data_IF_403069004546
#
_entry.id   IF_403069004546
#
_cell.length_a   1.000
_cell.length_b   1.000
_cell.length_c   1.000
_cell.angle_alpha   90.00
_cell.angle_beta   90.00
_cell.angle_gamma   90.00
#
_symmetry.space_group_name_H-M   'P 1'
#
loop_
_entity.id
_entity.type
_entity.pdbx_description
1 polymer ?
#
# COMPACT_ATOMS: atom_id res chain seq x y z
N UNK A 1 -18.84 58.83 58.73
CA UNK A 1 -17.76 58.80 57.30
C UNK A 1 -17.21 57.63 57.19
N UNK A 2 -17.34 56.46 56.63
CA UNK A 2 -16.78 55.42 56.72
C UNK A 2 -16.66 54.64 55.30
N UNK A 3 -15.37 54.68 54.53
CA UNK A 3 -15.50 54.38 53.13
C UNK A 3 -14.70 52.61 53.24
N UNK A 4 -15.87 51.83 52.92
CA UNK A 4 -15.42 50.16 52.54
C UNK A 4 -14.72 50.01 51.33
N UNK A 5 -13.59 49.56 51.55
CA UNK A 5 -13.11 49.26 50.53
C UNK A 5 -13.63 47.26 49.98
N UNK A 6 -14.09 47.93 49.10
CA UNK A 6 -14.39 46.63 48.45
C UNK A 6 -13.05 45.58 47.63
N UNK A 7 -12.79 44.31 47.90
CA UNK A 7 -11.48 43.35 46.80
C UNK A 7 -12.37 43.03 46.55
N UNK A 8 -12.33 43.22 44.64
CA UNK A 8 -12.24 42.60 43.81
C UNK A 8 -11.25 41.31 43.46
N UNK A 9 -11.87 40.16 43.98
CA UNK A 9 -10.72 38.75 43.80
C UNK A 9 -11.26 38.72 41.91
N UNK A 10 -10.05 38.89 41.62
CA UNK A 10 -9.97 38.36 39.88
C UNK A 10 -9.58 36.92 40.30
N UNK A 11 -10.90 35.91 39.89
CA UNK A 11 -10.53 34.31 39.84
C UNK A 11 -10.08 34.48 38.13
N UNK A 12 -9.03 33.67 38.49
CA UNK A 12 -8.12 33.33 36.86
C UNK A 12 -8.51 31.92 36.90
N UNK A 13 -9.71 31.84 35.76
CA UNK A 13 -9.77 30.49 35.54
C UNK A 13 -8.87 30.58 34.38
N UNK A 14 -7.75 29.30 34.62
CA UNK A 14 -6.40 28.85 34.08
C UNK A 14 -7.43 27.72 33.31
N UNK A 15 -8.00 28.15 31.73
CA UNK A 15 -8.19 26.60 31.11
C UNK A 15 -6.87 26.13 30.60
N UNK A 16 -6.98 25.06 30.94
CA UNK A 16 -5.99 24.07 30.97
C UNK A 16 -6.90 23.12 29.84
N UNK A 17 -6.21 23.90 28.55
CA UNK A 17 -6.45 23.00 27.40
C UNK A 17 -5.84 21.85 27.12
N UNK A 18 -6.27 20.72 27.53
CA UNK A 18 -5.44 19.53 27.10
C UNK A 18 -5.06 19.32 26.19
N UNK A 19 -4.07 19.61 25.46
CA UNK A 19 -3.97 19.38 24.04
C UNK A 19 -3.46 17.52 24.28
N UNK A 20 -4.36 17.11 23.60
CA UNK A 20 -4.81 15.47 23.70
C UNK A 20 -3.69 15.54 22.32
N UNK A 21 -2.06 15.10 22.47
CA UNK A 21 -1.23 14.74 21.63
C UNK A 21 -1.28 13.17 21.62
N UNK A 22 -2.37 13.18 20.59
CA UNK A 22 -2.65 11.25 19.83
C UNK A 22 -0.97 11.11 19.75
N UNK A 23 -0.40 9.44 19.24
CA UNK A 23 0.77 9.33 19.46
C UNK A 23 0.54 9.26 18.32
N UNK A 24 1.41 10.74 17.64
CA UNK A 24 1.90 10.67 16.18
C UNK A 24 3.22 9.75 15.92
N UNK A 25 4.00 9.50 17.14
CA UNK A 25 5.03 8.44 16.88
C UNK A 25 4.68 7.74 16.37
N UNK A 26 3.79 6.91 16.67
CA UNK A 26 3.39 5.09 16.37
C UNK A 26 3.11 4.95 14.39
N UNK A 27 2.99 6.06 13.96
CA UNK A 27 2.58 5.72 12.87
C UNK A 27 4.13 6.10 12.22
N UNK A 28 4.41 7.41 12.39
CA UNK A 28 6.14 7.50 11.93
C UNK A 28 6.82 6.00 12.03
N UNK A 29 6.97 6.29 13.11
CA UNK A 29 8.14 4.78 13.86
C UNK A 29 7.69 3.27 12.98
N UNK A 30 6.60 3.03 12.62
CA UNK A 30 6.02 2.29 11.75
C UNK A 30 6.53 2.49 9.93
N UNK A 31 6.22 3.21 9.77
CA UNK A 31 6.66 3.59 8.57
C UNK A 31 7.77 3.73 7.85
N UNK A 32 8.85 4.11 8.96
CA UNK A 32 10.42 3.50 9.04
C UNK A 32 10.35 2.29 8.84
N UNK A 33 10.10 1.57 9.82
CA UNK A 33 10.54 0.11 10.30
C UNK A 33 9.82 -0.68 9.14
N UNK A 34 8.89 -0.51 8.34
CA UNK A 34 8.22 -0.72 7.04
C UNK A 34 9.52 -0.41 5.49
N UNK A 35 9.50 0.74 5.58
CA UNK A 35 10.67 1.18 4.50
C UNK A 35 11.94 0.11 4.69
N UNK A 36 12.38 -0.03 6.08
CA UNK A 36 13.66 -0.75 6.20
C UNK A 36 13.48 -2.03 5.98
N UNK A 37 12.52 -2.84 6.28
CA UNK A 37 11.94 -4.33 5.49
C UNK A 37 11.93 -4.70 4.05
N UNK A 38 10.94 -3.13 3.60
CA UNK A 38 11.05 -3.37 2.23
C UNK A 38 12.70 -3.22 1.19
N UNK A 39 13.31 -2.09 2.08
CA UNK A 39 14.91 -2.05 1.37
C UNK A 39 15.77 -3.57 1.41
N UNK A 40 15.10 -4.28 2.52
CA UNK A 40 16.14 -5.26 2.33
C UNK A 40 15.37 -6.37 1.43
N UNK A 41 14.19 -6.40 0.84
CA UNK A 41 13.65 -7.37 -0.15
C UNK A 41 13.78 -6.68 -1.67
N UNK A 42 14.20 -5.74 -1.66
CA UNK A 42 14.28 -4.50 -3.48
C UNK A 42 15.83 -5.07 -3.97
N UNK A 43 15.73 -5.65 -4.97
CA UNK A 43 16.79 -4.62 -6.48
C UNK A 43 16.72 -3.61 -6.30
N UNK A 44 17.71 -2.75 -6.00
CA UNK A 44 17.91 -1.38 -5.92
C UNK A 44 17.71 -0.98 -7.86
N UNK A 45 18.40 -1.85 -8.33
CA UNK A 45 18.09 -1.62 -9.89
C UNK A 45 16.78 -1.37 -10.54
N UNK A 46 15.79 -2.15 -10.01
CA UNK A 46 14.60 -2.24 -10.79
C UNK A 46 13.65 -1.48 -10.39
N UNK A 47 13.12 -0.90 -11.61
CA UNK A 47 11.67 0.40 -11.30
C UNK A 47 11.15 -0.06 -10.61
N UNK A 48 10.98 0.94 -9.41
CA UNK A 48 9.77 0.84 -8.83
C UNK A 48 8.85 2.09 -9.08
N UNK A 49 7.51 2.18 -8.30
CA UNK A 49 6.63 3.04 -8.71
C UNK A 49 5.81 3.18 -7.31
N UNK A 50 5.84 4.36 -6.63
CA UNK A 50 5.09 4.36 -5.30
C UNK A 50 3.39 4.59 -5.91
N UNK A 51 2.72 4.06 -4.78
CA UNK A 51 0.72 4.34 -5.28
C UNK A 51 0.69 5.86 -5.29
N UNK A 52 1.31 6.73 -4.68
CA UNK A 52 1.14 8.51 -5.14
C UNK A 52 1.37 8.83 -6.35
N UNK A 53 2.19 8.35 -6.92
CA UNK A 53 2.76 8.71 -8.09
C UNK A 53 1.89 7.92 -9.22
N UNK A 54 0.76 7.32 -8.79
CA UNK A 54 0.12 6.03 -10.02
C UNK A 54 -1.18 7.20 -9.85
N UNK A 55 -1.44 8.49 -10.65
CA UNK A 55 -2.84 9.18 -11.09
C UNK A 55 -3.97 7.99 -12.07
N UNK A 56 -3.97 7.34 -12.72
CA UNK A 56 -4.53 6.45 -13.09
C UNK A 56 -4.08 5.37 -13.60
N UNK A 57 -4.53 4.02 -13.03
CA UNK A 57 -4.57 2.73 -13.40
C UNK A 57 -4.65 2.31 -14.41
N UNK A 58 -5.81 2.65 -15.40
CA UNK A 58 -5.85 2.76 -16.74
C UNK A 58 -4.29 2.71 -18.01
N UNK A 59 -3.64 3.49 -17.41
CA UNK A 59 -2.64 3.98 -18.11
C UNK A 59 -1.52 2.92 -18.16
N UNK A 60 -1.64 1.74 -17.60
CA UNK A 60 -0.24 0.29 -17.15
C UNK A 60 -1.25 -0.86 -17.63
N UNK A 61 -1.23 -1.97 -17.93
CA UNK A 61 -1.51 -3.19 -17.86
C UNK A 61 -1.26 -3.50 -16.72
N UNK A 62 -1.97 -3.52 -15.86
CA UNK A 62 -1.72 -3.83 -14.41
C UNK A 62 -1.58 -5.68 -13.99
N UNK A 63 -1.05 -6.37 -13.49
CA UNK A 63 -0.46 -7.40 -13.63
C UNK A 63 -0.22 -7.82 -11.93
N UNK A 64 -0.88 -9.20 -11.45
CA UNK A 64 -0.89 -9.64 -10.13
C UNK A 64 -0.71 -10.54 -9.73
N UNK A 65 1.19 -10.96 -9.29
CA UNK A 65 2.02 -11.71 -9.19
C UNK A 65 1.78 -12.71 -7.54
N UNK A 66 0.42 -12.81 -7.33
CA UNK A 66 -0.12 -13.50 -5.98
C UNK A 66 -0.72 -14.36 -6.50
N UNK A 67 -0.66 -15.46 -5.60
CA UNK A 67 -1.62 -16.48 -5.42
C UNK A 67 -3.12 -16.60 -5.67
N UNK A 68 -3.39 -16.83 -6.90
CA UNK A 68 -4.86 -17.22 -7.13
C UNK A 68 -5.72 -16.80 -5.83
N UNK A 69 -5.60 -17.42 -4.78
CA UNK A 69 -6.81 -17.33 -3.60
C UNK A 69 -6.42 -15.76 -2.95
N UNK A 70 -4.99 -15.00 -3.08
CA UNK A 70 -4.95 -13.62 -2.73
C UNK A 70 -5.60 -13.00 -3.68
N UNK A 71 -5.74 -12.85 -4.68
CA UNK A 71 -6.40 -12.32 -5.58
C UNK A 71 -7.73 -12.59 -5.82
N UNK A 72 -8.64 -13.83 -5.34
CA UNK A 72 -9.94 -14.03 -5.14
C UNK A 72 -10.59 -12.87 -4.05
N UNK A 73 -9.64 -12.87 -2.99
CA UNK A 73 -10.15 -11.76 -1.93
C UNK A 73 -10.22 -10.43 -2.34
N UNK A 74 -9.02 -9.81 -2.99
CA UNK A 74 -8.79 -8.52 -3.32
C UNK A 74 -8.12 -8.63 -4.52
N UNK A 75 -8.08 -7.54 -5.54
CA UNK A 75 -7.08 -6.99 -6.52
C UNK A 75 -7.15 -5.86 -6.61
N UNK A 76 -5.97 -4.98 -7.65
CA UNK A 76 -6.37 -3.85 -8.11
C UNK A 76 -7.40 -3.42 -8.86
N UNK A 77 -7.72 -2.47 -9.51
CA UNK A 77 -8.92 -2.32 -10.51
C UNK A 77 -7.91 -2.64 -11.61
N UNK A 78 -8.75 -3.20 -12.56
CA UNK A 78 -8.47 -4.00 -13.94
C UNK A 78 -6.89 -4.93 -13.45
N UNK A 79 -6.96 -5.37 -12.80
CA UNK A 79 -6.12 -6.62 -12.38
C UNK A 79 -5.88 -7.51 -13.33
N UNK A 80 -4.64 -8.33 -13.97
CA UNK A 80 -5.08 -9.17 -14.49
C UNK A 80 -4.21 -10.43 -13.55
N UNK A 81 -4.48 -11.38 -13.23
CA UNK A 81 -3.64 -12.13 -12.34
C UNK A 81 -3.02 -13.25 -12.82
N UNK A 82 -1.80 -13.17 -12.72
CA UNK A 82 -0.47 -14.12 -13.81
C UNK A 82 0.13 -14.82 -12.73
N UNK A 83 -0.43 -14.48 -11.17
CA UNK A 83 0.58 -16.23 -10.72
C UNK A 83 1.86 -15.64 -10.39
N UNK A 84 2.29 -16.41 -9.04
CA UNK A 84 3.92 -16.29 -8.77
C UNK A 84 4.30 -17.73 -9.16
N UNK A 85 3.54 -18.90 -8.04
CA UNK A 85 4.11 -20.44 -8.44
C UNK A 85 3.83 -20.74 -9.76
N UNK A 86 2.67 -20.48 -10.00
CA UNK A 86 2.39 -20.86 -11.11
C UNK A 86 2.12 -19.86 -12.64
N UNK A 87 3.11 -18.63 -12.56
CA UNK A 87 3.54 -18.00 -13.64
C UNK A 87 4.30 -18.41 -14.68
N UNK A 88 3.31 -18.28 -15.76
CA UNK A 88 3.93 -18.83 -17.18
C UNK A 88 3.90 -17.48 -18.13
N UNK A 89 5.25 -17.74 -19.48
CA UNK A 89 4.48 -16.97 -20.27
C UNK A 89 3.48 -16.79 -21.25
N UNK A 90 2.35 -17.84 -21.08
CA UNK A 90 1.52 -17.92 -21.47
C UNK A 90 0.08 -17.16 -21.01
N UNK A 91 0.64 -16.94 -19.42
CA UNK A 91 -0.25 -15.54 -18.74
C UNK A 91 -0.17 -14.50 -19.07
N UNK A 92 0.84 -13.85 -20.26
CA UNK A 92 1.19 -12.48 -20.94
C UNK A 92 0.20 -12.68 -22.20
N UNK A 93 -0.43 -13.73 -22.84
CA UNK A 93 -0.66 -13.49 -23.87
C UNK A 93 -1.92 -12.42 -24.04
N UNK A 94 -1.60 -11.39 -25.39
CA UNK A 94 -2.08 -10.23 -25.53
C UNK A 94 -1.84 -9.21 -24.85
N UNK A 95 -0.81 -9.08 -24.35
CA UNK A 95 -0.72 -7.85 -23.13
C UNK A 95 0.88 -7.03 -24.58
N UNK A 96 0.52 -6.16 -24.52
CA UNK A 96 1.67 -4.79 -25.51
C UNK A 96 2.74 -4.79 -25.02
N UNK A 97 4.23 -4.92 -25.09
CA UNK A 97 5.16 -5.02 -24.72
C UNK A 97 6.02 -3.74 -24.53
N UNK A 98 5.62 -2.97 -25.38
CA UNK A 98 5.33 -1.37 -25.30
C UNK A 98 4.89 -0.52 -24.50
N UNK A 99 3.76 -1.07 -23.88
CA UNK A 99 2.75 -0.49 -22.76
C UNK A 99 3.33 -0.52 -21.66
N UNK A 100 3.32 0.79 -20.62
CA UNK A 100 3.85 0.48 -19.13
C UNK A 100 2.96 -0.96 -18.61
N UNK A 101 4.22 -1.58 -17.80
CA UNK A 101 3.16 -2.54 -16.64
C UNK A 101 3.22 -2.02 -15.51
N UNK A 102 2.31 -2.28 -14.90
CA UNK A 102 2.46 -2.26 -12.90
C UNK A 102 2.15 -3.52 -12.60
N UNK A 103 3.35 -3.87 -11.90
CA UNK A 103 3.21 -5.32 -11.29
C UNK A 103 3.08 -5.05 -9.99
N UNK A 104 2.26 -6.29 -9.54
CA UNK A 104 2.16 -5.95 -7.78
C UNK A 104 2.09 -7.25 -7.27
N UNK A 105 2.66 -7.80 -5.79
CA UNK A 105 2.38 -8.53 -4.83
C UNK A 105 2.02 -8.14 -3.52
N UNK A 106 2.04 -8.94 -2.41
CA UNK A 106 1.84 -8.36 -1.40
C UNK A 106 2.65 -7.43 -0.68
N UNK A 107 3.42 -7.64 -0.90
CA UNK A 107 4.49 -6.24 -0.73
C UNK A 107 5.70 -6.06 -1.68
N UNK A 108 6.19 -6.36 -2.74
CA UNK A 108 6.72 -5.66 -4.08
C UNK A 108 7.44 -7.40 -4.27
N UNK A 109 7.93 -8.09 -3.49
CA UNK A 109 9.44 -8.90 -3.75
C UNK A 109 9.09 -9.94 -5.02
N UNK A 110 7.94 -11.23 -4.59
CA UNK A 110 7.33 -11.69 -5.37
C UNK A 110 7.47 -11.41 -6.92
N UNK A 111 6.90 -9.83 -6.98
CA UNK A 111 6.34 -9.09 -7.91
C UNK A 111 7.11 -8.82 -9.13
N UNK A 112 8.81 -8.46 -8.45
CA UNK A 112 9.97 -8.08 -8.96
C UNK A 112 10.65 -9.15 -9.06
N UNK A 113 10.59 -10.21 -9.20
CA UNK A 113 11.33 -11.26 -9.62
C UNK A 113 10.53 -11.94 -10.79
N UNK A 114 8.87 -11.31 -11.08
CA UNK A 114 7.91 -11.40 -12.40
C UNK A 114 8.79 -10.47 -13.12
N UNK A 115 8.69 -9.16 -12.30
CA UNK A 115 8.73 -8.66 -13.35
C UNK A 115 10.25 -8.51 -14.56
N UNK A 116 11.25 -8.92 -13.67
CA UNK A 116 12.19 -9.56 -14.19
C UNK A 116 12.20 -10.22 -15.58
N UNK A 117 11.90 -11.09 -15.06
CA UNK A 117 11.13 -12.44 -16.18
C UNK A 117 10.14 -11.59 -17.52
N UNK A 118 9.47 -10.81 -17.33
CA UNK A 118 8.78 -9.60 -17.90
C UNK A 118 9.96 -8.73 -18.85
N UNK A 119 11.10 -8.63 -18.34
CA UNK A 119 12.15 -7.69 -19.17
C UNK A 119 12.61 -8.65 -20.16
N UNK A 120 13.31 -10.01 -19.27
CA UNK A 120 14.02 -11.04 -19.92
C UNK A 120 13.26 -11.27 -21.57
N UNK A 121 11.53 -11.04 -21.40
CA UNK A 121 10.82 -11.51 -22.21
C UNK A 121 10.71 -10.29 -23.17
N UNK A 122 10.94 -9.21 -23.09
CA UNK A 122 11.06 -8.14 -23.64
C UNK A 122 10.13 -7.00 -23.86
N UNK A 123 9.18 -7.12 -22.32
CA UNK A 123 8.47 -6.10 -22.16
C UNK A 123 9.27 -4.76 -21.83
N UNK A 124 9.02 -3.71 -22.09
CA UNK A 124 10.15 -2.67 -22.28
C UNK A 124 10.10 -1.37 -21.04
N UNK A 125 9.00 -1.39 -20.30
CA UNK A 125 8.20 -0.43 -19.22
C UNK A 125 7.74 -1.06 -18.58
N UNK A 126 8.77 -2.08 -17.38
CA UNK A 126 7.95 -2.53 -16.21
C UNK A 126 8.69 -2.01 -15.10
N UNK A 127 7.41 -1.91 -14.17
CA UNK A 127 7.42 -0.84 -12.89
C UNK A 127 6.54 -2.00 -11.61
N UNK A 128 7.51 -2.20 -10.49
CA UNK A 128 6.87 -3.14 -9.48
C UNK A 128 6.45 -1.59 -8.56
N UNK A 129 5.27 -2.24 -7.99
CA UNK A 129 4.12 -1.22 -7.17
C UNK A 129 5.04 -1.28 -5.58
N UNK A 130 5.73 -0.24 -5.34
CA UNK A 130 6.78 -0.54 -3.84
C UNK A 130 5.38 -0.73 -2.92
N UNK A 131 5.74 -1.51 -1.82
CA UNK A 131 5.35 -1.71 -0.69
C UNK A 131 4.12 -2.53 -1.27
N UNK A 132 3.63 -2.98 -2.42
CA UNK A 132 2.46 -3.93 -3.14
C UNK A 132 1.49 -3.47 -2.54
N UNK A 133 0.01 -4.34 -2.27
CA UNK A 133 -1.41 -4.06 -1.86
C UNK A 133 -1.46 -3.87 -1.11
N UNK A 134 -0.69 -4.24 0.26
CA UNK A 134 -0.26 -3.21 1.47
C UNK A 134 -0.29 -1.69 1.63
N UNK A 135 0.85 -1.31 0.66
CA UNK A 135 0.98 -0.31 0.80
C UNK A 135 -0.36 0.53 0.05
N UNK A 136 -0.61 0.08 -1.22
CA UNK A 136 -1.65 0.85 -1.92
C UNK A 136 -3.09 0.96 -1.02
N UNK A 137 -3.26 -0.28 -0.01
CA UNK A 137 -4.95 0.11 0.75
C UNK A 137 -4.31 0.96 1.46
N UNK A 138 -3.27 0.82 2.40
CA UNK A 138 -2.93 2.30 3.16
C UNK A 138 -2.52 3.42 2.97
N UNK A 139 -2.25 3.42 2.03
CA UNK A 139 -2.48 5.08 0.98
C UNK A 139 -3.99 5.66 0.65
N UNK A 140 -4.73 4.43 1.30
CA UNK A 140 -6.13 4.34 0.96
C UNK A 140 -7.09 4.52 -0.06
N UNK A 141 -5.88 3.80 -1.38
CA UNK A 141 -6.53 3.35 -2.67
C UNK A 141 -7.77 2.10 -2.45
N UNK A 142 -8.62 2.17 -3.13
CA UNK A 142 -9.50 0.86 -3.04
C UNK A 142 -8.90 0.28 -3.86
N UNK A 143 -9.58 -1.81 -3.37
CA UNK A 143 -8.98 -2.51 -4.11
C UNK A 143 -10.47 -2.91 -4.44
N UNK A 144 -10.72 -4.25 -5.39
CA UNK A 144 -12.20 -4.91 -5.65
C UNK A 144 -12.14 -6.29 -5.94
N UNK A 145 -13.44 -6.49 -5.36
CA UNK A 145 -13.16 -8.31 -5.89
C UNK A 145 -14.43 -8.46 -6.47
N UNK A 146 -14.79 -9.23 -7.60
CA UNK A 146 -16.19 -9.50 -8.24
C UNK A 146 -16.41 -8.03 -8.91
N UNK A 147 -15.88 -7.31 -9.46
CA UNK A 147 -16.12 -5.45 -9.81
C UNK A 147 -16.70 -4.89 -8.78
N UNK A 148 -16.70 -4.89 -7.12
CA UNK A 148 -17.17 -3.90 -6.48
C UNK A 148 -15.94 -3.81 -5.50
N UNK A 149 -15.66 -2.99 -5.16
CA UNK A 149 -14.63 -2.19 -3.61
C UNK A 149 -15.28 -3.09 -3.04
N UNK A 150 -14.10 -3.38 -2.08
CA UNK A 150 -14.19 -4.65 -1.20
C UNK A 150 -13.07 -3.88 0.02
N UNK A 151 -13.07 -3.86 1.25
CA UNK A 151 -12.17 -3.76 2.64
C UNK A 151 -11.33 -4.99 2.83
N UNK A 152 -11.67 -6.15 2.11
CA UNK A 152 -10.71 -7.14 2.38
C UNK A 152 -9.68 -7.26 1.80
N UNK A 153 -8.72 -7.25 2.48
CA UNK A 153 -6.98 -7.68 1.71
C UNK A 153 -6.24 -8.70 2.10
N UNK A 154 -6.06 -9.85 1.21
CA UNK A 154 -5.08 -10.96 1.60
C UNK A 154 -3.66 -10.72 2.22
N UNK A 155 -3.37 -10.77 3.09
CA UNK A 155 -2.11 -10.64 3.79
C UNK A 155 -0.77 -11.34 3.38
N UNK A 156 -0.64 -12.40 2.80
CA UNK A 156 -0.34 -13.79 2.34
C UNK A 156 -0.19 -14.14 3.70
N UNK A 157 0.54 -13.65 4.73
CA UNK A 157 1.08 -14.20 6.32
C UNK A 157 0.07 -13.47 6.88
N UNK A 158 0.10 -13.33 8.89
CA UNK A 158 -0.13 -13.12 10.53
C UNK A 158 1.13 -11.76 9.98
N UNK A 159 2.59 -12.57 9.89
CA UNK A 159 3.68 -11.79 10.01
C UNK A 159 3.75 -10.54 8.87
N UNK A 160 3.11 -10.34 7.95
CA UNK A 160 2.87 -9.40 6.59
C UNK A 160 1.66 -8.94 7.18
N UNK A 161 0.75 -9.40 7.50
CA UNK A 161 -1.07 -8.36 7.84
C UNK A 161 -0.23 -7.82 9.05
N UNK A 162 0.64 -7.38 9.92
CA UNK A 162 0.92 -6.52 10.82
C UNK A 162 1.39 -5.11 10.19
N UNK A 163 1.78 -4.93 8.80
CA UNK A 163 1.69 -3.96 7.99
C UNK A 163 1.15 -3.10 7.58
N UNK A 164 -0.63 -4.01 7.68
CA UNK A 164 -1.80 -3.65 6.54
C UNK A 164 -2.11 -3.00 7.81
N UNK A 165 -2.28 -1.30 8.33
CA UNK A 165 -3.26 -0.31 9.12
C UNK A 165 -4.58 -0.56 8.40
N UNK A 166 -4.97 -0.20 7.03
CA UNK A 166 -6.13 -0.26 6.43
C UNK A 166 -6.67 -1.30 6.06
N UNK A 167 -8.06 -1.13 5.87
CA UNK A 167 -8.97 -2.65 5.53
C UNK A 167 -8.52 -3.95 6.40
N UNK A 168 -9.72 -5.02 5.82
CA UNK A 168 -9.45 -6.46 6.90
C UNK A 168 -8.54 -7.08 6.22
N UNK A 169 -7.88 -7.37 7.57
CA UNK A 169 -6.84 -8.71 6.90
C UNK A 169 -7.65 -9.89 6.81
N UNK A 170 -7.14 -10.75 5.38
CA UNK A 170 -7.41 -12.12 5.35
C UNK A 170 -6.24 -13.10 5.35
N UNK A 171 -6.24 -14.24 5.69
CA UNK A 171 -4.92 -15.03 5.50
C UNK A 171 -5.34 -16.39 4.86
#
# INVERSE_FOLDING_TARGET
MSFTSSKIRKLLSIFIFGFFLLPVQDLFSQSIAYKTVLSGLYDKEFPVVMPQQISDLSFYQVLDAREKKEFEVSHLQGARWVGYETFSLKNLQGLDKNQPVLIYCTVGARSQEIGKKLVENGFTRVYNLYGGIIHWVNEGYPVEADGKVTPKVHTYSKSWGIWLKKGQKVY
#
